data_IF_361191788928
#
_entry.id   IF_361191788928
#
_cell.length_a   1.000
_cell.length_b   1.000
_cell.length_c   1.000
_cell.angle_alpha   90.00
_cell.angle_beta   90.00
_cell.angle_gamma   90.00
#
_symmetry.space_group_name_H-M   'P 1'
#
loop_
_entity.id
_entity.type
_entity.pdbx_description
1 polymer ?
#
# COMPACT_ATOMS: atom_id res chain seq x y z
N UNK A 1 25.30 44.97 -12.11
CA UNK A 1 24.94 43.97 -11.64
C UNK A 1 24.53 43.47 -10.27
N UNK A 2 23.10 42.91 -10.87
CA UNK A 2 22.38 42.43 -9.96
C UNK A 2 22.37 41.42 -8.15
N UNK A 3 23.25 41.67 -7.42
CA UNK A 3 23.47 40.59 -6.67
C UNK A 3 21.63 39.68 -5.95
N UNK A 4 20.97 40.62 -6.12
CA UNK A 4 19.68 40.30 -5.90
C UNK A 4 19.01 38.81 -6.54
N UNK A 5 19.83 39.02 -8.08
CA UNK A 5 19.66 37.71 -9.11
C UNK A 5 19.91 36.42 -8.75
N UNK A 6 20.85 36.00 -8.10
CA UNK A 6 21.62 34.88 -7.75
C UNK A 6 21.09 33.98 -6.73
N UNK A 7 20.51 34.83 -5.65
CA UNK A 7 20.10 34.61 -4.44
C UNK A 7 18.56 33.80 -4.64
N UNK A 8 18.22 34.19 -5.51
CA UNK A 8 16.79 33.59 -5.93
C UNK A 8 16.79 32.20 -6.79
N UNK A 9 18.11 32.59 -7.75
CA UNK A 9 18.24 31.30 -8.83
C UNK A 9 18.98 30.03 -7.84
N UNK A 10 19.61 30.07 -7.09
CA UNK A 10 19.92 29.34 -6.19
C UNK A 10 19.02 28.59 -4.87
N UNK A 11 17.96 29.32 -4.40
CA UNK A 11 17.01 29.04 -3.45
C UNK A 11 15.96 28.25 -4.85
N UNK A 12 15.75 28.46 -5.96
CA UNK A 12 14.78 27.61 -6.84
C UNK A 12 15.41 26.25 -7.54
N UNK A 13 16.95 26.13 -7.18
CA UNK A 13 16.98 24.77 -7.19
C UNK A 13 17.57 23.13 -6.43
N UNK A 14 16.95 23.89 -4.95
CA UNK A 14 16.88 23.04 -4.18
C UNK A 14 15.63 22.24 -3.78
N UNK A 15 14.43 22.76 -4.81
CA UNK A 15 13.04 22.05 -4.56
C UNK A 15 12.88 20.72 -5.65
N UNK A 16 13.94 20.33 -6.30
CA UNK A 16 13.63 19.09 -6.94
C UNK A 16 14.14 17.43 -6.50
N UNK A 17 14.45 17.50 -5.37
CA UNK A 17 14.99 16.27 -5.11
C UNK A 17 14.15 15.97 -3.63
N UNK A 18 12.70 15.59 -3.86
CA UNK A 18 11.81 14.42 -3.35
C UNK A 18 11.37 13.27 -4.04
N UNK A 19 12.66 13.01 -3.96
CA UNK A 19 12.67 11.49 -4.19
C UNK A 19 11.88 10.51 -3.15
N UNK A 20 10.81 10.16 -2.94
CA UNK A 20 9.90 9.50 -1.74
C UNK A 20 9.82 8.27 -2.79
N UNK A 21 10.67 7.15 -2.27
CA UNK A 21 10.45 5.67 -2.85
C UNK A 21 8.82 5.07 -2.76
N UNK A 22 7.92 5.15 -3.89
CA UNK A 22 7.26 4.38 -3.90
C UNK A 22 7.00 2.89 -4.40
N UNK A 23 6.55 1.95 -3.80
CA UNK A 23 6.63 0.40 -3.67
C UNK A 23 6.03 0.47 -5.48
N UNK A 24 7.00 -0.41 -5.97
CA UNK A 24 6.53 -1.21 -7.20
C UNK A 24 5.46 -1.93 -7.33
N UNK A 25 4.85 -2.95 -6.55
CA UNK A 25 4.37 -3.49 -5.85
C UNK A 25 3.49 -3.92 -4.53
N UNK A 26 2.19 -3.72 -4.45
CA UNK A 26 1.80 -3.74 -2.68
C UNK A 26 0.44 -5.17 -3.65
N UNK A 27 0.67 -6.32 -2.64
CA UNK A 27 -0.42 -7.79 -3.08
C UNK A 27 -0.60 -7.98 -1.70
N UNK A 28 -1.93 -7.84 -2.00
CA UNK A 28 -3.37 -7.80 -0.82
C UNK A 28 -4.04 -8.99 -1.05
N UNK A 29 -4.13 -9.92 0.31
CA UNK A 29 -5.31 -10.87 -0.41
C UNK A 29 -6.64 -11.08 1.01
N UNK A 30 -7.56 -10.70 -0.19
CA UNK A 30 -9.02 -10.73 0.51
C UNK A 30 -9.86 -11.80 0.59
N UNK A 31 -10.44 -12.76 1.72
CA UNK A 31 -11.27 -13.38 1.63
C UNK A 31 -12.98 -12.90 1.86
N UNK A 32 -13.60 -13.51 1.67
CA UNK A 32 -15.10 -12.95 2.04
C UNK A 32 -15.84 -13.35 3.43
N UNK A 33 -15.35 -13.72 4.03
CA UNK A 33 -15.56 -14.17 5.56
C UNK A 33 -14.63 -13.19 6.06
N UNK A 34 -13.77 -12.72 5.45
CA UNK A 34 -12.76 -11.19 6.12
C UNK A 34 -13.63 -10.33 6.58
N UNK A 35 -14.49 -9.71 5.52
CA UNK A 35 -16.05 -8.67 4.81
C UNK A 35 -16.52 -8.85 6.06
N UNK A 36 -17.43 -10.52 6.45
CA UNK A 36 -18.12 -10.29 7.42
C UNK A 36 -17.94 -10.61 9.02
N UNK A 37 -16.12 -11.30 9.36
CA UNK A 37 -16.31 -10.86 10.16
C UNK A 37 -15.94 -9.53 10.71
N UNK A 38 -15.23 -8.26 9.49
CA UNK A 38 -15.31 -6.54 9.91
C UNK A 38 -16.71 -6.30 9.94
N UNK A 39 -17.71 -6.46 9.61
CA UNK A 39 -19.13 -6.11 9.85
C UNK A 39 -19.89 -6.65 10.90
N UNK A 40 -19.29 -7.58 11.60
CA UNK A 40 -19.66 -7.92 13.04
C UNK A 40 -18.41 -7.31 14.09
N UNK A 41 -18.10 -6.05 13.34
CA UNK A 41 -17.02 -5.51 14.43
C UNK A 41 -15.76 -5.38 15.02
N UNK A 42 -15.11 -6.80 14.56
CA UNK A 42 -13.79 -7.20 14.38
C UNK A 42 -12.67 -6.60 13.47
N UNK A 43 -11.72 -5.98 14.10
CA UNK A 43 -10.41 -6.10 13.69
C UNK A 43 -9.69 -7.65 12.99
N UNK A 44 -9.38 -7.41 11.88
CA UNK A 44 -8.52 -8.95 11.22
C UNK A 44 -7.40 -8.15 10.40
N UNK A 45 -6.52 -9.01 10.71
CA UNK A 45 -4.88 -8.63 10.03
C UNK A 45 -4.93 -9.44 8.95
N UNK A 46 -4.51 -8.77 7.90
CA UNK A 46 -5.19 -9.60 6.37
C UNK A 46 -3.29 -9.53 5.30
N UNK A 47 -3.13 -10.59 4.99
CA UNK A 47 -1.48 -10.92 4.33
C UNK A 47 -1.57 -10.08 3.29
N UNK A 48 -0.27 -9.32 3.08
CA UNK A 48 0.26 -7.73 2.61
C UNK A 48 1.70 -8.16 2.00
N UNK A 49 1.87 -8.21 0.83
CA UNK A 49 3.16 -7.94 0.25
C UNK A 49 3.16 -7.57 -0.21
N UNK A 50 4.37 -6.40 -0.12
CA UNK A 50 5.25 -5.00 -0.33
C UNK A 50 6.33 -5.44 -1.36
N UNK A 51 6.66 -4.77 -2.24
CA UNK A 51 8.38 -5.14 -3.26
C UNK A 51 8.88 -3.34 -4.12
N UNK A 52 9.80 -3.31 -3.09
CA UNK A 52 10.39 -2.57 -3.29
C UNK A 52 11.56 -2.63 -4.79
N UNK A 53 11.74 -1.67 -5.45
CA UNK A 53 13.14 -1.98 -6.26
C UNK A 53 14.36 -0.88 -5.69
N UNK A 54 15.03 -1.52 -5.26
CA UNK A 54 16.58 -0.53 -4.42
C UNK A 54 17.69 -0.55 -5.90
N UNK A 55 17.58 0.69 -6.16
CA UNK A 55 18.42 1.29 -7.27
C UNK A 55 19.85 1.81 -6.34
N UNK A 56 21.36 1.29 -7.12
CA UNK A 56 22.52 1.39 -6.25
C UNK A 56 22.61 0.06 -4.83
N UNK A 57 23.83 0.31 -4.39
CA UNK A 57 24.58 -0.31 -3.76
C UNK A 57 24.23 0.48 -2.04
N UNK A 58 24.28 -0.31 -1.17
CA UNK A 58 23.51 0.28 0.33
C UNK A 58 25.11 0.53 1.07
N UNK A 59 26.07 1.17 0.54
CA UNK A 59 27.49 1.67 0.84
C UNK A 59 27.36 1.91 2.36
N UNK A 60 26.64 2.44 2.30
CA UNK A 60 26.35 2.90 4.52
C UNK A 60 25.67 2.33 5.14
N UNK A 61 25.14 1.19 4.76
CA UNK A 61 24.44 -0.17 5.53
C UNK A 61 22.65 0.82 6.11
N UNK A 62 22.62 1.42 5.12
CA UNK A 62 21.02 2.31 5.58
C UNK A 62 19.96 1.08 5.66
N UNK A 63 19.97 0.35 4.20
CA UNK A 63 18.81 -0.44 4.41
C UNK A 63 18.50 -1.37 5.35
N UNK A 64 19.59 -2.24 6.55
CA UNK A 64 19.25 -2.87 7.51
C UNK A 64 18.91 -2.14 8.66
N UNK A 65 19.34 -0.77 8.57
CA UNK A 65 18.59 0.42 9.66
C UNK A 65 16.94 0.99 9.54
N UNK A 66 16.97 1.37 7.71
CA UNK A 66 15.52 1.83 7.86
C UNK A 66 14.43 0.35 8.04
N UNK A 67 15.02 -0.87 7.72
CA UNK A 67 14.83 -2.05 8.43
C UNK A 67 13.95 -2.34 9.66
N UNK A 68 15.18 -2.15 10.47
CA UNK A 68 15.02 -2.36 11.75
C UNK A 68 13.89 -1.07 12.57
N UNK A 69 13.66 -0.30 11.84
CA UNK A 69 12.73 0.90 12.00
C UNK A 69 11.35 0.47 11.73
N UNK A 70 11.52 0.39 10.10
CA UNK A 70 9.92 -0.12 9.85
C UNK A 70 9.48 -0.96 10.65
N UNK A 71 9.81 -2.49 11.15
CA UNK A 71 9.65 -3.22 11.88
C UNK A 71 8.79 -2.48 13.43
N UNK A 72 8.70 -1.57 13.87
CA UNK A 72 7.75 -0.62 14.63
C UNK A 72 6.45 -0.29 14.12
N UNK A 73 6.66 0.01 12.91
CA UNK A 73 4.95 -0.06 12.40
C UNK A 73 4.40 -0.60 11.37
N UNK A 74 5.23 -2.12 11.83
CA UNK A 74 4.54 -3.70 11.09
C UNK A 74 4.20 -4.63 12.06
N UNK A 75 3.48 -5.71 11.07
CA UNK A 75 3.00 -6.34 12.47
C UNK A 75 4.28 -7.23 13.07
N UNK A 76 4.47 -8.15 14.21
CA UNK A 76 5.41 -8.40 14.71
C UNK A 76 5.98 -9.98 13.96
N UNK A 77 5.54 -10.19 13.00
CA UNK A 77 5.48 -11.53 12.62
C UNK A 77 6.42 -11.49 11.09
N UNK A 78 6.52 -9.92 10.88
CA UNK A 78 6.56 -9.26 9.39
C UNK A 78 8.06 -9.69 8.94
N UNK A 79 8.29 -10.52 8.01
CA UNK A 79 9.48 -11.34 7.25
C UNK A 79 10.23 -10.05 5.88
N UNK A 80 11.12 -9.75 5.96
CA UNK A 80 11.99 -9.11 5.09
C UNK A 80 12.96 -9.77 4.19
N UNK A 81 12.65 -9.51 3.10
CA UNK A 81 13.56 -10.51 2.17
C UNK A 81 14.34 -9.77 1.08
N UNK A 82 15.83 -9.66 0.79
CA UNK A 82 16.46 -8.90 0.04
C UNK A 82 17.18 -9.95 -0.99
N UNK A 83 16.58 -9.70 -2.27
CA UNK A 83 16.65 -10.45 -3.76
C UNK A 83 17.70 -8.95 -4.18
N UNK A 84 18.98 -10.25 -5.33
CA UNK A 84 19.25 -9.38 -6.13
C UNK A 84 18.19 -10.29 -7.70
N UNK A 85 18.48 -8.42 -8.24
CA UNK A 85 17.22 -8.28 -9.51
C UNK A 85 18.55 -8.67 -10.37
N UNK A 86 17.60 -8.44 -11.59
CA UNK A 86 18.72 -7.70 -13.03
C UNK A 86 18.50 -6.01 -12.86
N UNK A 87 18.90 -5.46 -12.50
CA UNK A 87 18.89 -3.96 -12.69
C UNK A 87 18.89 -3.64 -10.92
N UNK A 88 19.40 -4.18 -9.73
CA UNK A 88 19.49 -4.35 -8.16
C UNK A 88 19.22 -4.78 -7.42
N UNK A 89 18.57 -4.50 -6.51
CA UNK A 89 18.37 -5.29 -5.34
C UNK A 89 16.51 -5.45 -5.40
N UNK A 90 15.96 -6.37 -5.14
CA UNK A 90 14.44 -5.90 -4.95
C UNK A 90 14.23 -6.53 -2.97
N UNK A 91 13.92 -5.73 -2.42
CA UNK A 91 13.19 -5.85 -0.91
C UNK A 91 12.08 -6.10 -0.76
N UNK A 92 11.48 -7.47 -0.29
CA UNK A 92 10.36 -7.65 -0.33
C UNK A 92 10.08 -7.37 0.90
N UNK A 93 8.69 -7.27 1.37
CA UNK A 93 8.37 -7.30 3.06
C UNK A 93 6.91 -8.00 3.31
N UNK A 94 6.90 -8.98 3.63
CA UNK A 94 5.72 -10.22 4.07
C UNK A 94 5.36 -9.72 5.30
N UNK A 95 4.32 -9.05 5.47
CA UNK A 95 3.36 -8.66 6.50
C UNK A 95 2.14 -8.79 6.89
N UNK A 96 0.87 -8.15 7.81
CA UNK A 96 -0.10 -8.02 7.82
C UNK A 96 -1.02 -6.32 7.57
N UNK A 97 -1.80 -6.27 6.98
CA UNK A 97 -2.38 -5.00 7.05
C UNK A 97 -3.83 -5.64 7.77
N UNK A 98 -4.22 -4.57 9.09
CA UNK A 98 -5.68 -4.29 9.91
C UNK A 98 -7.19 -3.93 8.54
N UNK A 99 -7.96 -4.70 8.91
CA UNK A 99 -8.88 -4.36 8.51
C UNK A 99 -9.71 -4.52 8.98
N UNK A 100 -10.84 -3.48 8.87
CA UNK A 100 -11.85 -3.00 10.03
C UNK A 100 -13.15 -2.13 9.82
N UNK A 101 -14.27 -1.59 10.73
CA UNK A 101 -14.92 -0.34 10.35
C UNK A 101 -13.88 0.56 10.52
N UNK A 102 -14.06 1.76 10.11
CA UNK A 102 -13.45 3.09 10.77
C UNK A 102 -13.42 3.53 12.10
N UNK A 103 -14.64 3.18 13.25
CA UNK A 103 -14.44 2.97 14.55
C UNK A 103 -13.55 1.71 15.31
N UNK A 104 -13.55 0.95 15.04
CA UNK A 104 -12.90 -0.14 15.20
C UNK A 104 -11.21 -0.44 14.73
N UNK A 105 -10.85 -0.04 13.88
CA UNK A 105 -9.54 0.49 13.15
C UNK A 105 -8.93 2.12 13.87
N UNK A 106 -9.72 3.08 14.42
CA UNK A 106 -9.19 3.72 15.20
C UNK A 106 -8.54 3.58 16.42
N UNK A 107 -9.42 2.88 16.91
CA UNK A 107 -8.49 1.99 18.19
C UNK A 107 -7.62 1.21 18.29
N UNK A 108 -7.73 0.32 16.81
CA UNK A 108 -6.25 -0.63 16.95
C UNK A 108 -5.24 0.18 16.31
N UNK A 109 -5.34 0.78 15.72
CA UNK A 109 -4.03 1.67 15.03
C UNK A 109 -3.64 2.53 16.44
N UNK A 110 -4.65 3.22 17.55
CA UNK A 110 -3.46 3.29 19.06
C UNK A 110 -2.77 2.47 19.29
N UNK A 111 -3.40 1.22 19.36
CA UNK A 111 -2.60 0.03 20.14
C UNK A 111 -1.40 -0.44 19.30
N UNK A 112 -1.79 -0.35 17.49
CA UNK A 112 -0.73 -1.55 16.62
C UNK A 112 -0.55 -0.60 16.12
N UNK A 113 0.71 0.32 15.85
CA UNK A 113 1.12 1.06 14.55
C UNK A 113 1.44 0.72 13.40
N UNK A 114 0.60 0.93 12.42
CA UNK A 114 0.29 0.61 11.02
C UNK A 114 0.54 1.64 10.03
N UNK A 115 1.21 1.82 9.10
CA UNK A 115 1.45 2.49 7.89
C UNK A 115 0.23 3.00 7.16
N UNK A 116 -0.70 1.62 6.76
CA UNK A 116 -2.24 1.51 6.33
C UNK A 116 -3.10 0.57 7.06
N UNK A 117 -4.31 1.06 6.26
CA UNK A 117 -5.37 0.21 6.42
C UNK A 117 -6.43 -0.03 5.70
N UNK A 118 -7.17 -1.04 5.70
CA UNK A 118 -8.36 -1.61 5.06
C UNK A 118 -9.48 -1.31 6.04
N UNK A 119 -9.85 0.07 5.27
CA UNK A 119 -11.31 0.79 6.27
C UNK A 119 -12.61 0.07 5.26
N UNK A 120 -13.33 -0.56 5.69
CA UNK A 120 -14.62 -0.99 5.57
C UNK A 120 -15.69 -0.51 5.85
N UNK A 121 -16.69 -0.04 4.65
CA UNK A 121 -18.26 0.68 4.66
C UNK A 121 -18.84 0.31 3.67
N UNK A 122 -20.72 -0.27 4.08
CA UNK A 122 -21.30 -0.49 3.36
C UNK A 122 -20.93 -1.43 2.31
N UNK A 123 -20.04 -2.35 2.62
CA UNK A 123 -19.15 -3.56 1.74
C UNK A 123 -18.37 -2.89 0.85
N UNK A 124 -17.56 -1.50 0.91
CA UNK A 124 -17.13 -1.34 0.11
C UNK A 124 -15.49 -0.99 1.13
N UNK A 125 -14.41 -1.79 0.19
CA UNK A 125 -13.26 -2.19 1.01
C UNK A 125 -12.39 -0.57 0.48
N UNK A 126 -11.63 0.59 1.47
CA UNK A 126 -11.03 1.37 0.98
C UNK A 126 -9.53 1.13 1.51
N UNK A 127 -8.29 0.81 0.49
CA UNK A 127 -7.40 1.26 0.95
C UNK A 127 -7.11 3.20 1.59
N UNK A 128 -6.36 3.16 2.58
CA UNK A 128 -6.33 4.11 3.67
C UNK A 128 -4.74 4.22 4.05
N UNK A 129 -3.76 5.23 3.97
CA UNK A 129 -3.25 6.02 5.08
C UNK A 129 -2.83 6.15 6.39
N UNK A 130 -2.50 5.67 7.38
CA UNK A 130 -2.68 6.22 8.84
C UNK A 130 -1.63 7.31 8.94
N UNK A 131 -1.52 8.04 9.99
CA UNK A 131 -1.05 9.14 10.63
C UNK A 131 0.73 7.99 10.60
N UNK A 132 0.43 7.23 11.26
CA UNK A 132 1.88 6.27 11.58
C UNK A 132 2.74 6.17 10.04
N UNK A 133 1.81 6.13 9.19
CA UNK A 133 2.90 6.75 7.68
C UNK A 133 3.64 7.93 7.42
N UNK A 134 3.24 8.68 7.97
CA UNK A 134 4.10 10.06 7.78
C UNK A 134 5.05 10.10 8.80
N UNK A 135 4.35 9.87 10.19
CA UNK A 135 5.84 9.39 11.25
C UNK A 135 6.94 8.14 11.19
N UNK A 136 6.78 7.16 10.21
CA UNK A 136 7.71 6.09 9.87
C UNK A 136 8.36 7.09 8.72
N UNK A 137 8.04 7.62 7.51
CA UNK A 137 8.69 8.65 6.71
C UNK A 137 9.26 9.54 7.20
N UNK A 138 8.85 9.87 8.06
CA UNK A 138 10.19 11.11 9.01
C UNK A 138 11.24 10.81 9.69
N UNK A 139 10.90 9.37 10.22
CA UNK A 139 12.11 8.63 10.96
C UNK A 139 12.93 7.54 9.40
N UNK A 140 12.70 7.99 8.83
CA UNK A 140 13.33 7.10 7.50
C UNK A 140 14.70 8.02 6.94
N UNK A 141 13.81 9.38 6.61
CA UNK A 141 14.20 10.78 6.17
C UNK A 141 15.91 11.15 6.92
N UNK A 142 15.22 10.74 8.86
CA UNK A 142 16.62 11.00 9.39
C UNK A 142 17.94 10.11 9.22
N UNK A 143 17.30 9.02 8.63
CA UNK A 143 18.51 7.65 8.21
C UNK A 143 19.13 8.64 7.08
N UNK A 144 18.57 8.78 5.98
CA UNK A 144 18.89 9.29 4.68
C UNK A 144 17.46 10.07 3.68
N UNK A 145 17.54 11.17 3.50
CA UNK A 145 16.63 11.91 3.13
C UNK A 145 15.66 11.19 1.93
N UNK A 146 16.46 10.70 1.29
CA UNK A 146 16.24 9.63 0.08
C UNK A 146 15.32 8.34 0.69
N UNK A 147 14.85 8.04 1.73
CA UNK A 147 14.44 6.91 2.54
C UNK A 147 13.03 7.43 3.11
N UNK A 148 11.60 6.84 1.93
CA UNK A 148 11.01 7.39 2.43
C UNK A 148 9.57 6.27 1.61
N UNK A 149 8.64 6.23 2.10
CA UNK A 149 7.59 4.88 1.38
C UNK A 149 6.57 6.21 0.95
N UNK A 150 6.22 6.63 -0.56
CA UNK A 150 5.04 6.72 -1.09
C UNK A 150 3.57 6.15 -1.39
N UNK A 151 2.90 6.58 -0.87
CA UNK A 151 1.39 5.68 -1.38
C UNK A 151 0.14 6.44 -2.03
N UNK A 152 -0.39 5.91 -3.11
CA UNK A 152 -0.33 4.25 -3.23
C UNK A 152 0.97 3.80 -4.07
N UNK A 153 1.00 2.61 -3.77
CA UNK A 153 2.24 1.84 -4.72
C UNK A 153 1.86 2.10 -6.33
N UNK A 154 3.02 1.53 -7.03
CA UNK A 154 3.12 2.23 -8.78
C UNK A 154 2.04 1.11 -9.32
N UNK A 155 1.90 -0.46 -8.49
CA UNK A 155 0.90 -1.17 -8.83
C UNK A 155 -0.02 -1.42 -7.17
N UNK A 156 -1.20 -1.32 -7.16
CA UNK A 156 -1.69 -2.46 -5.88
C UNK A 156 -2.31 -3.43 -6.20
N UNK A 157 -2.60 -4.46 -5.78
CA UNK A 157 -3.38 -5.83 -6.81
C UNK A 157 -3.71 -6.43 -5.21
N UNK A 158 -4.97 -6.48 -5.72
CA UNK A 158 -6.26 -7.02 -4.62
C UNK A 158 -6.31 -8.74 -5.17
N UNK A 159 -5.88 -9.46 -4.48
CA UNK A 159 -6.27 -11.24 -4.57
C UNK A 159 -7.50 -11.40 -4.56
N UNK A 160 -8.78 -11.14 -4.29
CA UNK A 160 -10.08 -11.10 -3.95
C UNK A 160 -10.50 -12.67 -3.79
N UNK A 161 -10.63 -13.34 -2.63
CA UNK A 161 -11.25 -15.56 -2.93
C UNK A 161 -12.30 -15.39 -2.49
N UNK A 162 -13.31 -15.95 -2.92
CA UNK A 162 -14.76 -16.17 -2.45
C UNK A 162 -14.52 -17.52 -2.04
N UNK A 163 -15.11 -17.57 0.03
CA UNK A 163 -15.23 -18.80 0.22
C UNK A 163 -16.63 -19.01 1.01
N UNK A 164 -17.33 -17.67 0.41
CA UNK A 164 -19.15 -17.74 0.40
C UNK A 164 -19.44 -19.31 -0.32
N UNK A 165 -20.55 -19.26 0.78
CA UNK A 165 -21.58 -20.42 -0.60
C UNK A 165 -22.33 -19.99 -1.42
N UNK A 166 -22.48 -18.18 -1.31
CA UNK A 166 -23.47 -18.02 -2.34
C UNK A 166 -22.85 -17.09 -3.30
N UNK A 167 -22.57 -16.73 -4.42
CA UNK A 167 -21.84 -16.15 -5.74
C UNK A 167 -21.74 -14.48 -5.28
N UNK A 168 -20.20 -14.01 -5.56
CA UNK A 168 -20.29 -12.95 -4.91
C UNK A 168 -19.35 -12.50 -5.98
N UNK A 169 -19.98 -10.70 -6.45
CA UNK A 169 -20.15 -10.09 -7.52
C UNK A 169 -18.91 -8.72 -6.71
N UNK A 170 -17.80 -8.46 -7.61
CA UNK A 170 -16.89 -7.94 -7.32
C UNK A 170 -16.83 -6.62 -8.58
N UNK A 171 -16.87 -5.12 -7.85
CA UNK A 171 -17.18 -4.19 -8.60
C UNK A 171 -16.16 -3.09 -8.26
N UNK A 172 -15.15 -2.83 -9.61
CA UNK A 172 -14.26 -1.82 -9.44
C UNK A 172 -14.15 -0.92 -10.52
N UNK A 173 -13.66 0.15 -10.27
CA UNK A 173 -13.24 1.67 -11.52
C UNK A 173 -12.12 1.55 -11.26
N UNK A 174 -11.79 1.79 -13.42
CA UNK A 174 -10.08 2.24 -13.60
C UNK A 174 -8.76 0.92 -13.10
N UNK A 175 -9.59 -0.25 -13.18
CA UNK A 175 -8.56 -1.02 -12.57
C UNK A 175 -7.61 -2.35 -14.24
N UNK A 176 -7.09 -2.59 -13.60
CA UNK A 176 -6.47 -3.77 -14.61
C UNK A 176 -6.92 -5.25 -14.39
N UNK A 177 -7.60 -6.31 -14.74
CA UNK A 177 -7.85 -7.72 -14.84
C UNK A 177 -7.09 -8.38 -15.98
N UNK A 178 -6.59 -9.20 -15.53
CA UNK A 178 -6.26 -10.35 -16.51
C UNK A 178 -5.16 -9.70 -17.69
N UNK A 179 -4.62 -8.51 -17.21
CA UNK A 179 -3.70 -7.63 -18.28
C UNK A 179 -4.83 -6.76 -19.33
N UNK A 180 -6.12 -6.66 -18.78
CA UNK A 180 -6.74 -5.70 -19.83
C UNK A 180 -7.38 -4.58 -18.95
N UNK A 181 -7.31 -3.29 -19.12
CA UNK A 181 -7.96 -2.27 -18.94
C UNK A 181 -9.42 -2.13 -18.17
N UNK A 182 -9.74 -1.86 -17.19
CA UNK A 182 -11.58 -1.65 -17.27
C UNK A 182 -11.85 -0.23 -16.76
N UNK A 183 -12.87 0.67 -17.34
CA UNK A 183 -13.27 1.87 -16.70
C UNK A 183 -13.80 1.40 -15.52
N UNK A 184 -15.39 0.39 -15.93
CA UNK A 184 -16.38 -0.38 -14.70
C UNK A 184 -15.96 -1.51 -14.97
N UNK A 185 -15.63 -2.04 -14.09
CA UNK A 185 -15.36 -3.54 -14.01
C UNK A 185 -16.63 -4.47 -12.92
N UNK A 186 -17.15 -5.36 -13.07
CA UNK A 186 -17.95 -5.88 -12.71
C UNK A 186 -17.49 -7.38 -12.94
N UNK A 187 -17.25 -8.40 -11.89
CA UNK A 187 -17.12 -10.13 -11.86
C UNK A 187 -17.93 -10.62 -11.05
N UNK A 188 -18.78 -11.54 -11.24
CA UNK A 188 -18.87 -12.75 -10.18
C UNK A 188 -17.95 -13.86 -10.17
N UNK A 189 -17.71 -14.45 -8.78
CA UNK A 189 -17.76 -15.57 -8.49
C UNK A 189 -18.02 -16.48 -7.33
N UNK A 190 -17.58 -17.93 -7.90
CA UNK A 190 -18.35 -18.83 -7.14
C UNK A 190 -16.96 -19.26 -5.59
N UNK A 191 -18.10 -19.95 -5.19
CA UNK A 191 -17.05 -20.10 -3.94
C UNK A 191 -15.48 -21.25 -4.61
N UNK A 192 -14.42 -20.51 -3.60
CA UNK A 192 -13.03 -21.57 -3.96
C UNK A 192 -12.41 -20.65 -5.15
N UNK A 193 -13.17 -19.42 -6.19
CA UNK A 193 -12.59 -18.82 -7.17
C UNK A 193 -11.93 -17.51 -6.76
N UNK A 194 -11.00 -16.93 -7.40
CA UNK A 194 -10.73 -15.67 -7.33
C UNK A 194 -10.69 -14.76 -8.20
N UNK A 195 -10.47 -13.62 -7.85
CA UNK A 195 -10.22 -12.95 -9.11
C UNK A 195 -9.23 -11.57 -8.40
N UNK A 196 -8.12 -11.50 -9.48
CA UNK A 196 -6.90 -10.71 -9.64
C UNK A 196 -7.69 -9.29 -9.87
N UNK A 197 -7.52 -8.06 -9.43
CA UNK A 197 -7.45 -6.56 -9.51
C UNK A 197 -6.62 -5.61 -9.47
N UNK A 198 -6.14 -4.96 -10.02
CA UNK A 198 -4.65 -4.09 -10.18
C UNK A 198 -5.03 -2.60 -10.16
N UNK A 199 -4.66 -2.03 -9.69
CA UNK A 199 -4.83 -0.78 -9.37
C UNK A 199 -3.32 0.45 -9.75
N UNK A 200 -3.63 0.97 -10.69
CA UNK A 200 -2.34 1.51 -10.98
C UNK A 200 -2.24 2.74 -9.92
N UNK A 201 -1.35 3.01 -9.65
CA UNK A 201 -1.08 4.03 -9.01
C UNK A 201 0.03 5.19 -9.28
N UNK A 202 1.15 4.88 -10.19
CA UNK A 202 1.83 5.92 -10.82
C UNK A 202 1.24 7.09 -11.68
N UNK A 203 2.18 8.13 -11.61
CA UNK A 203 2.15 9.42 -12.33
C UNK A 203 0.50 9.36 -13.30
N UNK A 204 -0.39 10.41 -13.11
CA UNK A 204 -1.00 10.70 -13.69
C UNK A 204 -2.45 9.38 -13.77
N UNK A 205 -1.95 8.35 -12.48
CA UNK A 205 -3.15 7.36 -12.18
C UNK A 205 -4.33 8.16 -11.62
N UNK A 206 -5.72 7.92 -11.95
CA UNK A 206 -7.05 8.02 -10.94
C UNK A 206 -6.38 8.41 -9.47
N UNK A 207 -5.47 7.06 -9.15
CA UNK A 207 -5.23 6.68 -8.02
C UNK A 207 -4.36 7.48 -6.86
N UNK A 208 -3.68 8.38 -7.79
CA UNK A 208 -3.24 9.77 -7.09
C UNK A 208 -3.93 10.77 -6.63
N UNK A 209 -4.78 10.69 -7.31
CA UNK A 209 -5.93 11.84 -6.65
C UNK A 209 -7.25 11.24 -5.65
N UNK A 210 -7.38 10.21 -5.80
CA UNK A 210 -8.61 9.20 -5.03
C UNK A 210 -7.85 8.05 -4.05
N UNK A 211 -8.53 7.69 -3.49
CA UNK A 211 -8.09 6.19 -2.66
C UNK A 211 -8.47 5.14 -3.22
N UNK A 212 -7.47 4.04 -2.95
CA UNK A 212 -7.94 2.38 -3.95
C UNK A 212 -9.45 2.40 -2.98
N UNK A 213 -10.27 1.39 -4.08
CA UNK A 213 -11.31 1.46 -3.68
C UNK A 213 -12.22 0.17 -4.30
N UNK A 214 -12.81 -0.50 -4.25
CA UNK A 214 -13.83 -1.59 -4.28
C UNK A 214 -14.73 -1.75 -3.73
N UNK A 215 -15.92 -2.92 -4.17
CA UNK A 215 -16.87 -3.22 -3.60
C UNK A 215 -16.81 -4.50 -3.95
N UNK A 216 -17.76 -5.05 -2.54
CA UNK A 216 -18.28 -7.00 -2.70
C UNK A 216 -19.28 -7.12 -2.53
N UNK A 217 -20.53 -8.00 -3.50
CA UNK A 217 -21.99 -7.40 -3.17
C UNK A 217 -21.39 -9.30 -3.15
N UNK A 218 -22.47 -9.53 -2.27
CA UNK A 218 -23.31 -11.26 -1.50
C UNK A 218 -24.32 -11.20 -2.79
N UNK A 219 -24.55 -12.24 -3.66
CA UNK A 219 -26.01 -11.98 -3.34
C UNK A 219 -26.47 -13.17 -3.53
#
# INVERSE_FOLDING_TARGET
MNKKSNFVLMFLISILFFSACKPDKLEIEVYTSDIQSVNAGEVIEIPLKASFSLMGEDKDNQLPKATELAKKYLAEDSEFVITKGTFGKVMSIVTSVPMGTKKSLTKYIKKNPRPIMLEVSENKIFLKTTANLQTLNSELKDINFMLSVDLPAKSTIFRITSDSKKKVTIIATAIFSEKKPYLNFEKSIKRRKSVVVEFKGGDGSVYSEIPIQFKINTN
#
